data_IF_490626668384
#
_entry.id   IF_490626668384
#
_cell.length_a   1.000
_cell.length_b   1.000
_cell.length_c   1.000
_cell.angle_alpha   90.00
_cell.angle_beta   90.00
_cell.angle_gamma   90.00
#
_symmetry.space_group_name_H-M   'P 1'
#
loop_
_entity.id
_entity.type
_entity.pdbx_description
1 polymer ?
#
# COMPACT_ATOMS: atom_id res chain seq x y z
N UNK A 1 -5.75 17.44 12.45
CA UNK A 1 -6.37 16.61 11.32
C UNK A 1 -7.81 17.04 11.15
N UNK A 2 -8.04 17.92 10.72
CA UNK A 2 -9.42 18.50 10.63
C UNK A 2 -10.08 17.92 9.27
N UNK A 3 -10.81 16.93 9.01
CA UNK A 3 -11.54 16.38 7.61
C UNK A 3 -12.00 14.57 7.55
N UNK A 4 -12.95 14.33 7.20
CA UNK A 4 -12.90 13.16 7.34
C UNK A 4 -12.17 12.52 6.34
N UNK A 5 -11.37 11.09 6.52
CA UNK A 5 -10.71 10.30 6.28
C UNK A 5 -10.31 9.57 6.67
N UNK A 6 -10.10 8.53 5.43
CA UNK A 6 -10.48 6.94 5.78
C UNK A 6 -8.96 6.49 5.80
N UNK A 7 -8.67 5.17 6.74
CA UNK A 7 -7.28 4.93 6.73
C UNK A 7 -7.75 3.28 7.02
N UNK A 8 -7.09 3.06 6.02
CA UNK A 8 -7.22 1.27 5.91
C UNK A 8 -4.76 1.15 6.55
N UNK A 9 -4.92 0.94 7.91
CA UNK A 9 -3.24 0.73 8.71
C UNK A 9 -3.36 -0.77 8.73
N UNK A 10 -1.91 -1.00 8.70
CA UNK A 10 -1.56 -2.53 9.16
C UNK A 10 0.02 -2.31 10.30
N UNK A 11 0.28 -3.32 10.51
CA UNK A 11 1.40 -4.11 10.89
C UNK A 11 1.41 -5.89 10.91
N UNK A 12 2.82 -6.14 10.70
CA UNK A 12 2.78 -7.46 10.52
C UNK A 12 2.76 -8.14 11.97
N UNK A 13 1.62 -9.03 12.06
CA UNK A 13 1.80 -10.05 12.90
C UNK A 13 2.23 -11.70 12.88
N UNK A 14 2.12 -12.28 14.11
CA UNK A 14 2.28 -13.91 14.05
C UNK A 14 0.81 -14.32 13.62
N UNK A 15 0.78 -15.65 12.77
CA UNK A 15 -0.76 -15.86 12.74
C UNK A 15 -0.19 -17.91 13.19
N UNK A 16 -0.48 -18.30 13.77
CA UNK A 16 -0.18 -19.64 13.68
C UNK A 16 -1.06 -20.60 12.80
N UNK A 17 -1.71 -19.99 12.05
CA UNK A 17 -2.48 -20.92 10.85
C UNK A 17 -1.32 -20.47 9.44
N UNK A 18 -0.31 -19.32 9.37
CA UNK A 18 0.27 -18.77 8.40
C UNK A 18 2.04 -19.35 9.07
N UNK A 19 2.52 -20.09 9.55
CA UNK A 19 4.13 -19.98 9.73
C UNK A 19 4.81 -20.00 8.57
N UNK A 20 6.28 -19.26 8.95
CA UNK A 20 7.22 -19.48 7.69
C UNK A 20 7.67 -20.40 7.61
N UNK A 21 8.11 -20.59 5.65
CA UNK A 21 7.76 -21.38 4.80
C UNK A 21 9.11 -21.21 3.99
N UNK A 22 10.27 -22.33 3.76
CA UNK A 22 11.54 -22.19 3.04
C UNK A 22 11.55 -21.25 1.56
N UNK A 23 10.63 -21.27 1.21
CA UNK A 23 10.58 -20.82 -0.61
C UNK A 23 10.45 -18.93 -0.06
N UNK A 24 10.22 -18.71 0.75
CA UNK A 24 10.33 -16.85 1.08
C UNK A 24 10.79 -16.66 2.45
N UNK A 25 11.40 -15.68 2.71
CA UNK A 25 11.65 -14.87 3.28
C UNK A 25 10.77 -13.96 3.62
N UNK A 26 10.12 -13.69 5.19
CA UNK A 26 8.76 -13.38 5.66
C UNK A 26 9.96 -11.68 6.07
N UNK A 27 9.25 -11.46 5.13
CA UNK A 27 9.76 -9.60 5.52
C UNK A 27 8.49 -9.65 6.59
N UNK A 28 8.69 -7.69 7.36
CA UNK A 28 7.83 -7.72 8.23
C UNK A 28 7.43 -6.01 7.83
N UNK A 29 6.38 -5.85 7.96
CA UNK A 29 5.75 -4.78 8.11
C UNK A 29 5.64 -3.58 9.46
N UNK A 30 6.41 -2.82 9.17
CA UNK A 30 6.22 -1.81 10.86
C UNK A 30 5.14 -1.50 10.52
N UNK A 31 4.43 0.22 11.30
CA UNK A 31 3.26 0.84 11.54
C UNK A 31 3.16 1.18 9.76
N UNK A 32 2.09 0.86 8.91
CA UNK A 32 2.06 1.11 8.18
C UNK A 32 0.59 1.30 7.03
N UNK A 33 0.02 2.41 6.70
CA UNK A 33 -0.92 2.73 6.14
C UNK A 33 -0.96 3.17 4.56
N UNK A 34 -2.39 3.10 4.29
CA UNK A 34 -3.07 3.94 3.08
C UNK A 34 -3.97 5.33 3.78
N UNK A 35 -3.85 6.20 3.36
CA UNK A 35 -5.02 7.66 3.73
C UNK A 35 -5.51 7.74 2.34
N UNK A 36 -6.98 8.07 2.55
CA UNK A 36 -7.67 8.64 1.59
C UNK A 36 -8.45 9.83 2.39
N UNK A 37 -8.14 10.55 1.35
CA UNK A 37 -8.66 12.28 1.70
C UNK A 37 -9.97 12.87 0.94
N UNK A 38 -10.95 13.16 0.94
CA UNK A 38 -11.48 13.54 -0.17
C UNK A 38 -11.01 14.87 -0.37
N UNK A 39 -11.53 15.19 -2.02
CA UNK A 39 -10.40 16.99 -2.24
C UNK A 39 -12.21 17.81 -2.00
N UNK A 40 -11.66 19.04 -1.17
CA UNK A 40 -13.20 19.87 -0.94
C UNK A 40 -13.47 20.40 -2.25
N UNK A 41 -14.75 20.30 -2.47
CA UNK A 41 -15.49 20.35 -3.49
C UNK A 41 -15.72 19.73 -4.72
N UNK A 42 -14.57 18.61 -4.85
CA UNK A 42 -15.03 17.54 -5.53
C UNK A 42 -15.48 16.32 -4.79
N UNK A 43 -16.51 15.64 -5.27
CA UNK A 43 -17.02 14.30 -4.70
C UNK A 43 -16.64 12.63 -5.32
N UNK A 44 -15.82 13.42 -6.28
CA UNK A 44 -15.20 11.78 -7.21
C UNK A 44 -13.77 12.06 -6.97
N UNK A 45 -13.15 12.61 -6.11
CA UNK A 45 -12.12 12.91 -6.05
C UNK A 45 -11.52 12.51 -4.96
N UNK A 46 -10.01 12.03 -4.40
CA UNK A 46 -9.66 11.85 -2.90
C UNK A 46 -8.13 12.09 -3.79
N UNK A 47 -7.04 12.39 -2.32
CA UNK A 47 -5.82 12.50 -2.63
C UNK A 47 -5.70 11.05 -1.83
N UNK A 48 -4.63 10.12 -2.12
CA UNK A 48 -4.15 8.65 -2.12
C UNK A 48 -2.95 9.16 -1.45
N UNK A 49 -2.63 9.00 0.62
CA UNK A 49 -1.44 8.54 0.63
C UNK A 49 -0.91 7.00 0.96
N UNK A 50 0.26 7.27 0.79
CA UNK A 50 1.21 5.26 1.49
C UNK A 50 1.94 5.96 2.33
N UNK A 51 1.97 5.39 3.13
CA UNK A 51 3.35 5.48 4.40
C UNK A 51 3.60 3.59 4.26
N UNK A 52 4.71 3.56 3.70
CA UNK A 52 5.51 2.10 4.15
C UNK A 52 6.63 2.33 4.87
N UNK A 53 6.38 1.21 5.62
CA UNK A 53 7.65 0.75 6.63
C UNK A 53 7.78 -0.54 6.48
N UNK A 54 8.65 -1.20 6.04
CA UNK A 54 9.03 -2.61 5.50
C UNK A 54 10.30 -2.98 5.86
N UNK A 55 10.77 -3.76 6.74
CA UNK A 55 11.82 -4.62 6.66
C UNK A 55 11.57 -5.96 6.05
N UNK A 56 12.09 -6.02 4.23
CA UNK A 56 12.28 -6.88 4.14
C UNK A 56 12.89 -8.48 4.28
N UNK A 57 13.52 -8.05 5.38
CA UNK A 57 14.50 -8.94 5.87
C UNK A 57 15.62 -9.67 5.05
N UNK A 58 16.40 -10.54 5.38
CA UNK A 58 17.72 -10.71 4.19
C UNK A 58 18.67 -9.49 3.89
N UNK A 59 19.62 -10.04 3.36
CA UNK A 59 20.71 -9.12 2.62
C UNK A 59 20.22 -8.71 1.18
N UNK A 60 20.06 -7.79 1.28
CA UNK A 60 19.83 -6.97 -0.21
C UNK A 60 20.63 -4.77 0.04
N UNK A 61 21.08 -5.37 -0.85
CA UNK A 61 22.24 -4.19 -1.05
C UNK A 61 21.07 -3.16 -1.24
N UNK A 62 21.27 -1.77 -0.48
CA UNK A 62 20.24 -0.76 -0.75
C UNK A 62 20.31 -0.01 -1.68
N UNK A 63 21.53 0.11 -2.67
CA UNK A 63 21.02 0.65 -4.38
C UNK A 63 19.99 -0.39 -4.34
N UNK A 64 19.63 -1.47 -4.62
CA UNK A 64 18.85 -2.33 -4.98
C UNK A 64 17.31 -1.81 -4.91
N UNK A 65 17.54 -2.02 -3.06
CA UNK A 65 16.56 -2.26 -2.64
C UNK A 65 15.50 -0.92 -2.71
N UNK A 66 15.98 0.57 -2.74
CA UNK A 66 15.35 1.84 -2.85
C UNK A 66 14.63 2.29 -4.05
N UNK A 67 14.91 1.58 -5.33
CA UNK A 67 14.49 2.17 -6.10
C UNK A 67 13.07 1.28 -6.45
N UNK A 68 13.79 -0.41 -6.44
CA UNK A 68 12.56 -1.09 -6.40
C UNK A 68 11.45 -1.11 -5.35
N UNK A 69 11.75 -0.40 -4.21
CA UNK A 69 10.87 -0.02 -3.12
C UNK A 69 9.54 1.48 -3.65
N UNK A 70 10.60 1.98 -4.64
CA UNK A 70 9.95 3.67 -5.00
C UNK A 70 9.02 2.99 -6.30
N UNK A 71 10.00 1.83 -7.38
CA UNK A 71 8.89 1.36 -8.20
C UNK A 71 7.37 0.73 -7.91
N UNK A 72 7.91 -0.72 -6.73
CA UNK A 72 6.99 -0.80 -6.41
C UNK A 72 5.44 0.29 -5.91
N UNK A 73 5.87 1.29 -5.61
CA UNK A 73 4.99 2.46 -4.22
C UNK A 73 4.08 3.14 -5.52
N UNK A 74 5.17 3.41 -6.77
CA UNK A 74 4.15 4.32 -8.04
C UNK A 74 3.53 3.59 -8.65
N UNK A 75 4.15 1.83 -9.18
CA UNK A 75 3.11 0.60 -9.88
C UNK A 75 1.90 0.57 -8.95
N UNK A 76 2.04 0.27 -7.80
CA UNK A 76 0.65 0.25 -7.37
C UNK A 76 -0.31 1.45 -7.50
N UNK A 77 0.04 2.76 -7.36
CA UNK A 77 -0.76 4.19 -7.57
C UNK A 77 -1.43 3.95 -9.27
N UNK A 78 -0.52 3.85 -10.17
CA UNK A 78 -0.69 3.64 -11.28
C UNK A 78 -1.48 2.04 -11.46
N UNK A 79 -1.76 0.91 -11.18
CA UNK A 79 -2.91 -0.14 -11.08
C UNK A 79 -3.56 -0.12 -10.53
N UNK A 80 -4.00 1.22 -8.67
CA UNK A 80 -5.30 1.27 -8.15
C UNK A 80 -5.89 2.22 -9.34
N UNK A 81 -5.30 3.05 -9.59
CA UNK A 81 -5.98 4.07 -10.92
C UNK A 81 -7.08 3.63 -11.88
N UNK A 82 -6.09 2.56 -12.85
CA UNK A 82 -6.29 1.51 -13.60
C UNK A 82 -7.40 0.56 -13.39
N UNK A 83 -7.48 0.11 -12.18
CA UNK A 83 -8.61 -0.67 -11.54
C UNK A 83 -9.65 0.16 -11.33
N UNK A 84 -9.72 1.53 -10.84
CA UNK A 84 -10.90 2.45 -10.45
C UNK A 84 -11.55 2.72 -11.95
N UNK A 85 -10.79 3.13 -12.55
CA UNK A 85 -11.69 3.40 -14.47
C UNK A 85 -11.76 2.19 -14.91
N UNK A 86 -11.53 1.12 -14.73
CA UNK A 86 -12.41 -0.33 -14.68
C UNK A 86 -13.70 -0.23 -14.05
N UNK A 87 -13.48 -0.25 -12.81
CA UNK A 87 -14.86 -0.55 -12.17
C UNK A 87 -15.78 0.54 -12.39
N UNK A 88 -15.65 1.65 -12.79
CA UNK A 88 -16.29 2.64 -13.24
C UNK A 88 -16.93 2.51 -14.68
N UNK A 89 -16.39 1.77 -15.45
CA UNK A 89 -16.64 1.19 -16.84
C UNK A 89 -17.58 0.08 -16.72
N UNK A 90 -17.72 -0.73 -15.74
CA UNK A 90 -18.22 -1.84 -15.44
C UNK A 90 -19.96 -1.28 -14.81
N UNK A 91 -20.01 -0.19 -14.29
CA UNK A 91 -20.83 0.29 -13.35
C UNK A 91 -20.98 -0.54 -11.55
N UNK A 92 -19.63 -0.44 -11.65
CA UNK A 92 -19.89 -1.71 -10.53
C UNK A 92 -19.54 -0.15 -9.00
N UNK A 93 -19.23 1.11 -9.48
CA UNK A 93 -18.87 2.06 -8.73
C UNK A 93 -19.39 3.27 -9.27
#
# INVERSE_FOLDING_TARGET
MKGDCYVAAGVSVLHPDVPPCTNYIRGENGPTCWVFRPVAGHNDQCIVEWLLNTNLRGWIPQYVLDPALMAAMINYIVYLRKYLVRLQKEGTI
#
